data_IF_319086786142
#
_entry.id   IF_319086786142
#
_cell.length_a   1.000
_cell.length_b   1.000
_cell.length_c   1.000
_cell.angle_alpha   90.00
_cell.angle_beta   90.00
_cell.angle_gamma   90.00
#
_symmetry.space_group_name_H-M   'P 1'
#
loop_
_entity.id
_entity.type
_entity.pdbx_description
1 polymer ?
#
# COMPACT_ATOMS: atom_id res chain seq x y z
N UNK A 1 6.26 4.81 9.56
CA UNK A 1 5.63 5.86 10.38
C UNK A 1 4.13 5.79 11.19
N UNK A 2 4.07 4.13 11.71
CA UNK A 2 3.18 3.77 12.94
C UNK A 2 1.78 3.79 12.53
N UNK A 3 1.53 3.71 11.28
CA UNK A 3 0.17 3.70 10.79
C UNK A 3 -0.30 5.34 10.55
N UNK A 4 0.36 6.15 10.80
CA UNK A 4 0.02 7.98 11.35
C UNK A 4 0.38 8.56 10.27
N UNK A 5 -0.32 9.03 9.47
CA UNK A 5 0.35 10.52 8.20
C UNK A 5 1.31 11.44 9.25
N UNK A 6 0.65 11.79 10.48
CA UNK A 6 1.52 12.40 11.25
C UNK A 6 3.09 12.39 11.26
N UNK A 7 3.17 11.29 11.52
CA UNK A 7 4.31 10.70 11.85
C UNK A 7 5.05 10.41 10.71
N UNK A 8 4.37 9.56 9.96
CA UNK A 8 5.03 9.08 8.45
C UNK A 8 5.38 10.30 7.91
N UNK A 9 4.91 11.24 7.50
CA UNK A 9 5.59 12.77 7.29
C UNK A 9 7.15 12.94 7.44
N UNK A 10 7.01 13.12 9.47
CA UNK A 10 8.32 13.65 10.11
C UNK A 10 9.51 12.03 9.32
N UNK A 11 9.03 11.16 9.30
CA UNK A 11 10.14 10.25 9.07
C UNK A 11 10.04 10.11 7.51
N UNK A 12 9.66 10.41 6.51
CA UNK A 12 9.73 10.93 5.33
C UNK A 12 10.72 11.53 5.08
N UNK A 13 10.34 12.96 5.61
CA UNK A 13 11.31 14.05 5.32
C UNK A 13 12.28 14.32 6.00
N UNK A 14 12.66 13.17 7.34
CA UNK A 14 14.23 12.82 7.41
C UNK A 14 14.67 11.95 6.58
N UNK A 15 14.34 11.23 5.91
CA UNK A 15 14.89 9.77 4.82
C UNK A 15 15.46 10.81 3.80
N UNK A 16 14.46 11.74 3.66
CA UNK A 16 14.74 12.55 2.21
C UNK A 16 15.96 13.48 2.17
N UNK A 17 15.90 13.97 3.43
CA UNK A 17 17.13 14.99 4.15
C UNK A 17 18.53 14.03 4.07
N UNK A 18 18.51 12.87 4.60
CA UNK A 18 19.86 12.34 4.77
C UNK A 18 20.23 11.50 3.75
N UNK A 19 19.32 11.28 2.69
CA UNK A 19 19.58 10.68 2.00
C UNK A 19 19.63 11.01 0.46
N UNK A 20 20.38 11.95 -0.09
CA UNK A 20 20.30 12.36 -1.67
C UNK A 20 19.72 11.50 -2.48
N UNK A 21 20.62 10.16 -1.93
CA UNK A 21 20.80 9.12 -3.55
C UNK A 21 19.54 8.64 -3.12
N UNK A 22 18.34 8.57 -2.68
CA UNK A 22 17.57 7.76 -2.27
C UNK A 22 16.43 7.31 -3.45
N UNK A 23 16.59 6.18 -4.08
CA UNK A 23 15.83 5.66 -5.50
C UNK A 23 14.54 4.69 -5.08
N UNK A 24 14.44 4.84 -4.27
CA UNK A 24 12.92 3.76 -3.80
C UNK A 24 12.83 4.03 -2.22
N UNK A 25 11.32 4.07 -2.43
CA UNK A 25 10.76 3.75 -1.02
C UNK A 25 9.40 3.04 -1.25
N UNK A 26 9.22 2.13 0.10
CA UNK A 26 8.58 1.46 0.62
C UNK A 26 7.45 1.50 1.90
N UNK A 27 6.46 1.55 1.73
CA UNK A 27 5.88 2.10 2.56
C UNK A 27 4.62 0.47 2.95
N UNK A 28 4.59 0.02 3.72
CA UNK A 28 3.86 -1.24 4.15
C UNK A 28 2.58 -1.13 4.88
N UNK A 29 2.57 0.08 5.61
CA UNK A 29 1.08 0.22 6.76
C UNK A 29 0.64 1.76 6.30
N UNK A 30 -0.43 1.95 7.36
CA UNK A 30 -1.35 3.64 6.73
C UNK A 30 0.12 4.22 6.82
N UNK A 31 -1.08 5.67 6.28
CA UNK A 31 -0.02 6.53 6.84
C UNK A 31 0.79 7.37 5.30
N UNK A 32 -0.15 6.88 3.88
CA UNK A 32 0.43 6.96 2.66
C UNK A 32 0.26 8.40 2.51
N UNK A 33 -0.80 9.02 3.32
CA UNK A 33 -1.40 10.59 2.62
C UNK A 33 0.42 11.36 3.19
N UNK A 34 1.15 10.88 4.47
CA UNK A 34 2.28 11.67 5.19
C UNK A 34 3.09 11.72 4.15
N UNK A 35 3.29 10.37 3.40
CA UNK A 35 4.13 9.78 1.64
C UNK A 35 4.05 10.74 1.19
N UNK A 36 2.91 11.12 0.48
CA UNK A 36 2.47 12.08 -0.47
C UNK A 36 2.96 13.42 -0.15
N UNK A 37 2.55 13.96 1.00
CA UNK A 37 2.95 15.08 1.31
C UNK A 37 4.38 15.41 1.18
N UNK A 38 4.89 14.82 2.12
CA UNK A 38 6.95 14.69 1.91
C UNK A 38 7.28 14.94 0.66
N UNK A 39 6.84 13.66 -0.17
CA UNK A 39 7.43 13.71 -1.41
C UNK A 39 7.26 14.91 -2.45
N UNK A 40 5.74 15.51 -2.24
CA UNK A 40 5.38 17.01 -2.93
C UNK A 40 6.18 17.83 -2.68
N UNK A 41 6.48 17.73 -1.19
CA UNK A 41 7.31 18.92 -0.83
C UNK A 41 8.74 19.05 -0.88
N UNK A 42 9.32 18.09 -1.59
CA UNK A 42 10.70 17.59 -1.48
C UNK A 42 10.99 17.93 -2.99
N UNK A 43 9.82 18.22 -4.12
CA UNK A 43 10.19 17.97 -5.63
C UNK A 43 10.81 17.06 -6.00
N UNK A 44 11.16 15.41 -5.31
CA UNK A 44 11.67 14.58 -5.53
C UNK A 44 11.01 13.16 -6.22
N UNK A 45 10.07 13.43 -6.61
CA UNK A 45 8.80 12.83 -6.67
C UNK A 45 8.72 12.13 -7.97
N UNK A 46 9.54 12.60 -8.69
CA UNK A 46 10.32 11.34 -10.27
C UNK A 46 11.69 10.91 -10.07
N UNK A 47 12.46 11.31 -8.92
CA UNK A 47 13.42 10.42 -9.10
C UNK A 47 13.58 9.06 -7.89
N UNK A 48 12.15 9.40 -7.09
CA UNK A 48 12.02 8.12 -6.50
C UNK A 48 10.94 6.92 -6.78
N UNK A 49 11.55 6.04 -7.00
CA UNK A 49 10.35 4.82 -6.89
C UNK A 49 9.66 4.64 -5.80
N UNK A 50 8.08 4.97 -5.79
CA UNK A 50 7.15 4.61 -4.25
C UNK A 50 6.84 3.55 -4.63
N UNK A 51 6.43 2.50 -4.04
CA UNK A 51 5.23 1.48 -3.65
C UNK A 51 4.67 1.44 -2.55
N UNK A 52 3.82 1.45 -2.39
CA UNK A 52 2.72 1.50 -1.12
C UNK A 52 1.52 0.58 -0.91
N UNK A 53 1.18 -0.04 0.34
CA UNK A 53 0.19 -0.58 -0.01
C UNK A 53 -1.67 -0.18 0.18
N UNK A 54 -2.79 -0.55 -0.12
CA UNK A 54 -3.75 -0.01 -0.16
C UNK A 54 -3.99 0.72 -0.78
N UNK A 55 -5.38 0.92 -2.14
CA UNK A 55 -5.76 1.66 -2.97
C UNK A 55 -6.92 2.12 -2.75
N UNK A 56 -6.48 3.62 -1.61
CA UNK A 56 -7.34 4.87 -0.96
C UNK A 56 -7.76 5.88 -2.15
N UNK A 57 -8.39 6.36 -2.30
CA UNK A 57 -8.80 7.71 -3.01
C UNK A 57 -7.16 8.46 -3.61
N UNK A 58 -6.58 8.96 -1.78
CA UNK A 58 -5.50 9.87 -2.17
C UNK A 58 -4.27 8.59 -3.14
N UNK A 59 -4.02 7.66 -2.71
CA UNK A 59 -3.35 6.51 -3.56
C UNK A 59 -3.59 6.61 -4.99
N UNK A 60 -5.02 6.09 -5.08
CA UNK A 60 -5.17 6.53 -6.75
C UNK A 60 -4.81 7.81 -7.03
N UNK A 61 -5.07 8.99 -6.68
CA UNK A 61 -4.76 10.32 -6.82
C UNK A 61 -3.16 10.14 -7.18
N UNK A 62 -2.18 9.73 -6.12
CA UNK A 62 -1.17 9.84 -6.30
C UNK A 62 -0.17 9.07 -7.66
N UNK A 63 -1.08 7.79 -7.54
CA UNK A 63 -0.85 6.95 -9.16
C UNK A 63 -0.87 7.84 -10.38
N UNK A 64 -2.18 8.14 -10.29
CA UNK A 64 -2.22 9.60 -11.62
C UNK A 64 -1.40 10.61 -11.66
N UNK A 65 -1.22 11.28 -10.76
CA UNK A 65 0.02 12.25 -10.85
C UNK A 65 1.26 11.65 -10.56
N UNK A 66 1.79 10.70 -10.49
CA UNK A 66 3.09 9.80 -10.82
C UNK A 66 4.00 10.10 -9.48
N UNK A 67 2.98 10.43 -7.95
CA UNK A 67 3.79 11.07 -6.65
C UNK A 67 4.27 9.11 -6.64
N UNK A 68 3.16 8.35 -6.73
CA UNK A 68 3.44 7.22 -6.32
C UNK A 68 3.14 6.43 -7.85
N UNK A 69 4.21 4.79 -7.66
CA UNK A 69 4.49 3.90 -9.04
C UNK A 69 3.81 2.98 -9.16
N UNK A 70 3.19 2.13 -7.93
CA UNK A 70 2.18 0.82 -7.79
C UNK A 70 2.02 0.65 -6.28
N UNK A 71 0.68 0.37 -6.47
CA UNK A 71 -0.26 0.02 -5.05
C UNK A 71 -0.39 -1.22 -4.88
N UNK A 72 -0.06 -2.16 -4.02
CA UNK A 72 -0.75 -3.42 -3.73
C UNK A 72 -1.69 -3.60 -2.61
N UNK A 73 -2.74 -4.05 -3.44
CA UNK A 73 -4.13 -3.76 -2.98
C UNK A 73 -4.61 -5.57 -2.25
N UNK A 74 -5.19 -4.89 -1.20
CA UNK A 74 -5.92 -6.32 -0.62
C UNK A 74 -7.22 -6.49 -0.45
N UNK A 75 -7.68 -7.09 -0.72
CA UNK A 75 -9.42 -7.03 -0.80
C UNK A 75 -9.68 -7.64 0.35
N UNK A 76 -9.92 -6.79 1.33
CA UNK A 76 -10.42 -7.16 2.97
C UNK A 76 -11.51 -7.77 3.14
N UNK A 77 -12.87 -8.02 2.35
CA UNK A 77 -14.38 -8.69 2.08
C UNK A 77 -13.66 -9.65 1.59
N UNK A 78 -12.80 -9.91 0.66
CA UNK A 78 -12.58 -11.30 0.14
C UNK A 78 -11.54 -12.14 1.54
N UNK A 79 -10.79 -11.64 2.01
CA UNK A 79 -10.07 -11.89 3.17
C UNK A 79 -10.81 -12.61 4.06
N UNK A 80 -11.88 -12.01 4.64
CA UNK A 80 -12.78 -11.62 6.12
C UNK A 80 -14.22 -13.27 5.11
N UNK A 81 -14.26 -13.46 3.92
CA UNK A 81 -15.27 -14.49 3.83
C UNK A 81 -14.17 -15.39 3.96
N UNK A 82 -13.18 -15.53 3.17
CA UNK A 82 -12.02 -16.72 3.22
C UNK A 82 -12.48 -17.30 5.01
N UNK A 83 -11.98 -16.31 5.52
CA UNK A 83 -11.00 -16.72 6.81
C UNK A 83 -12.33 -17.34 7.55
N UNK A 84 -13.68 -17.06 7.14
CA UNK A 84 -15.14 -17.20 7.70
C UNK A 84 -15.09 -18.84 7.42
N UNK A 85 -15.17 -18.71 5.84
CA UNK A 85 -14.78 -20.89 5.03
C UNK A 85 -13.96 -21.18 5.93
N UNK A 86 -12.84 -20.74 5.73
CA UNK A 86 -11.75 -21.61 6.45
C UNK A 86 -12.64 -22.25 7.97
N UNK A 87 -12.95 -21.08 9.14
CA UNK A 87 -13.12 -21.76 10.14
C UNK A 87 -14.41 -22.95 9.88
N UNK A 88 -15.11 -22.81 9.03
CA UNK A 88 -16.42 -23.44 8.79
C UNK A 88 -15.98 -24.76 8.59
N UNK A 89 -14.86 -24.87 7.68
CA UNK A 89 -14.26 -26.18 7.22
C UNK A 89 -13.08 -26.80 8.33
N UNK A 90 -12.61 -25.91 8.96
CA UNK A 90 -12.16 -26.41 10.47
C UNK A 90 -12.87 -26.97 11.18
N UNK A 91 -14.18 -26.44 11.85
CA UNK A 91 -15.29 -27.01 12.63
C UNK A 91 -15.89 -28.52 12.18
N UNK A 92 -16.03 -28.29 10.66
CA UNK A 92 -16.73 -29.00 10.24
C UNK A 92 -15.87 -30.77 9.95
N UNK A 93 -14.75 -30.38 9.67
CA UNK A 93 -12.95 -31.29 9.75
C UNK A 93 -13.36 -31.37 8.35
N UNK A 94 -13.77 -30.96 7.25
CA UNK A 94 -13.61 -30.82 5.45
C UNK A 94 -12.87 -29.93 4.87
N UNK A 95 -11.07 -30.67 4.52
CA UNK A 95 -10.49 -29.99 3.51
C UNK A 95 -10.98 -29.68 2.77
N UNK A 96 -11.82 -30.20 2.15
CA UNK A 96 -12.30 -29.75 0.58
C UNK A 96 -12.91 -28.43 0.09
N UNK A 97 -14.01 -28.02 2.06
CA UNK A 97 -14.66 -26.76 1.72
C UNK A 97 -13.54 -25.97 1.97
N UNK A 98 -11.89 -25.94 1.71
CA UNK A 98 -10.77 -24.84 2.27
C UNK A 98 -10.79 -23.87 1.04
N UNK A 99 -10.88 -22.23 1.35
CA UNK A 99 -11.03 -21.39 0.35
C UNK A 99 -9.34 -21.74 -0.43
N UNK A 100 -9.36 -20.68 -1.74
CA UNK A 100 -8.43 -20.81 -2.59
C UNK A 100 -7.13 -19.24 -1.54
N UNK A 101 -5.80 -19.52 -1.66
CA UNK A 101 -5.06 -18.23 -1.31
C UNK A 101 -5.52 -17.60 -1.94
N UNK A 102 -5.11 -15.87 -0.71
CA UNK A 102 -5.83 -14.79 -1.26
C UNK A 102 -4.86 -14.43 -2.03
N UNK A 103 -5.12 -13.41 -3.53
CA UNK A 103 -4.39 -13.09 -4.15
C UNK A 103 -4.37 -11.35 -3.80
N UNK A 104 -3.19 -10.86 -3.98
CA UNK A 104 -2.66 -9.31 -3.64
C UNK A 104 -3.21 -9.07 -5.37
N UNK A 105 -3.63 -7.68 -5.53
CA UNK A 105 -3.76 -6.92 -6.87
C UNK A 105 -2.63 -5.94 -6.67
N UNK A 106 -1.99 -5.69 -8.20
CA UNK A 106 -0.82 -4.33 -8.12
C UNK A 106 -1.56 -3.55 -9.24
N UNK A 107 -1.59 -2.39 -9.07
CA UNK A 107 -2.28 -1.41 -9.65
C UNK A 107 -0.81 -0.38 -9.54
N UNK A 108 -0.93 -0.31 -11.06
CA UNK A 108 -0.01 1.29 -11.35
C UNK A 108 -1.06 1.97 -11.96
N UNK A 109 -0.36 3.06 -12.76
CA UNK A 109 -1.70 4.22 -13.05
C UNK A 109 -2.43 3.72 -14.47
N UNK A 110 -1.93 3.03 -15.56
CA UNK A 110 -2.51 2.44 -16.49
C UNK A 110 -3.35 1.31 -15.95
N UNK A 111 -3.55 0.63 -15.21
CA UNK A 111 -4.48 -0.56 -14.76
C UNK A 111 -5.38 -0.49 -13.57
N UNK A 112 -5.67 1.16 -12.91
CA UNK A 112 -6.14 0.91 -12.42
C UNK A 112 -7.87 0.59 -12.27
N UNK A 113 -8.45 0.16 -11.55
CA UNK A 113 -9.72 -0.64 -11.55
C UNK A 113 -11.11 0.55 -11.65
#
# INVERSE_FOLDING_TARGET
GRDDSTVTIEVVRQLLRDHDDLIGLYNIGAGNRGVIEALEESQRKDDIAVVVHELTRHARRALVSGTFDAVINQNYKIEVDYAIQALKAYVDSDVTALPPPVQLDIYMRDNLP
#
